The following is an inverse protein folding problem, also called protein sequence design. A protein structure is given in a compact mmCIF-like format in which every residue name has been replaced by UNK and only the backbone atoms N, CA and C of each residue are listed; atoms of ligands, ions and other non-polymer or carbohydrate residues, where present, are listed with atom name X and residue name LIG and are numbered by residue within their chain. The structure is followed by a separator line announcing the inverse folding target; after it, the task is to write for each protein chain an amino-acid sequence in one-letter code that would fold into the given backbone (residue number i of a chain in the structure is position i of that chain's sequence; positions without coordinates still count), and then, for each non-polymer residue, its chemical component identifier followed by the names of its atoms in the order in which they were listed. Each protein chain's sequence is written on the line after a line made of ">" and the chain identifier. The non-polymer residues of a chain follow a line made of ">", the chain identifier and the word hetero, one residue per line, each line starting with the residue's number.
data_IF_442292378521
#
_entry.id   IF_442292378521
#
_cell.length_a   1.000
_cell.length_b   1.000
_cell.length_c   1.000
_cell.angle_alpha   90.00
_cell.angle_beta   90.00
_cell.angle_gamma   90.00
#
_symmetry.space_group_name_H-M   'P 1'
#
loop_
_entity.id
_entity.type
_entity.pdbx_description
1 polymer ?
#
# COMPACT_ATOMS: atom_id res chain seq x y z
N UNK A 1 7.29 9.05 5.36
CA UNK A 1 5.52 9.22 5.31
C UNK A 1 5.12 9.78 4.80
N UNK A 2 3.92 9.53 4.72
CA UNK A 2 2.97 10.69 3.86
C UNK A 2 1.46 11.52 4.94
N UNK A 3 1.78 12.93 5.02
CA UNK A 3 1.05 13.25 5.82
C UNK A 3 -0.72 13.38 5.89
N UNK A 4 -1.35 13.21 6.39
CA UNK A 4 -3.14 13.15 6.34
C UNK A 4 -3.47 14.26 5.21
N UNK A 5 -3.82 14.32 4.43
CA UNK A 5 -4.91 15.12 3.52
C UNK A 5 -3.45 15.17 2.64
N UNK A 6 -2.24 15.08 2.40
CA UNK A 6 -1.15 15.59 1.12
C UNK A 6 -1.69 14.38 0.14
N UNK A 7 -1.61 15.15 -0.79
CA UNK A 7 -1.57 14.85 -2.54
C UNK A 7 0.30 14.19 -2.87
N UNK A 8 0.57 12.83 -2.74
CA UNK A 8 1.92 12.29 -2.79
C UNK A 8 1.91 11.24 -4.13
N UNK A 9 3.15 11.87 -5.24
CA UNK A 9 3.79 11.61 -6.33
C UNK A 9 4.78 10.50 -6.41
N UNK A 10 4.58 9.24 -6.74
CA UNK A 10 5.83 8.46 -7.18
C UNK A 10 6.04 8.48 -8.55
N UNK A 11 7.49 8.95 -8.88
CA UNK A 11 7.74 9.06 -10.62
C UNK A 11 8.97 8.14 -10.81
N UNK A 12 8.68 7.58 -11.97
CA UNK A 12 10.27 7.01 -12.08
C UNK A 12 9.93 5.99 -13.42
N UNK A 13 11.24 5.24 -14.13
CA UNK A 13 11.39 4.78 -15.12
C UNK A 13 10.10 3.61 -15.26
N UNK A 14 9.96 3.07 -16.71
CA UNK A 14 9.06 1.48 -16.57
C UNK A 14 10.18 0.58 -16.15
N UNK A 15 9.15 -0.20 -15.06
CA UNK A 15 9.94 -1.25 -14.36
C UNK A 15 10.47 -1.04 -13.28
N UNK A 16 11.02 0.38 -13.37
CA UNK A 16 11.83 1.01 -11.09
C UNK A 16 11.00 0.55 -10.16
N UNK A 17 10.21 -0.49 -10.21
CA UNK A 17 9.41 -0.88 -8.91
C UNK A 17 8.23 -0.04 -8.34
N UNK A 18 7.51 0.96 -8.98
CA UNK A 18 6.48 1.94 -8.65
C UNK A 18 5.35 1.45 -8.06
N UNK A 19 4.43 0.45 -9.20
CA UNK A 19 3.24 -0.20 -9.06
C UNK A 19 3.70 -1.68 -7.65
N UNK A 20 5.07 -2.54 -7.81
CA UNK A 20 5.27 -2.92 -6.67
C UNK A 20 5.12 -2.45 -4.97
N UNK A 21 5.84 -1.20 -4.84
CA UNK A 21 5.66 0.06 -4.11
C UNK A 21 3.96 -0.28 -3.86
N UNK A 22 3.46 0.37 -4.36
CA UNK A 22 1.61 0.87 -3.76
C UNK A 22 1.27 -0.48 -4.15
N UNK A 23 1.53 -1.60 -4.59
CA UNK A 23 0.44 -2.91 -4.20
C UNK A 23 1.60 -3.00 -2.59
N UNK A 24 2.72 -3.12 -2.55
CA UNK A 24 3.19 -3.17 -0.71
C UNK A 24 2.36 -2.80 0.03
N UNK A 25 1.85 -1.49 0.27
CA UNK A 25 1.82 -0.34 0.75
C UNK A 25 -0.13 -1.14 1.50
N UNK A 26 -0.71 -2.05 0.40
CA UNK A 26 -1.94 -2.36 0.39
C UNK A 26 -1.99 -4.07 1.09
N UNK A 27 -0.01 -4.26 1.27
CA UNK A 27 -0.17 -5.73 1.35
C UNK A 27 -0.89 -6.88 -0.27
N UNK A 28 -0.92 -6.31 -1.16
CA UNK A 28 -1.62 -7.09 -2.05
C UNK A 28 -0.22 -7.74 -2.96
N UNK A 29 1.23 -7.23 -2.45
CA UNK A 29 2.19 -8.31 -3.07
C UNK A 29 3.04 -7.98 -1.41
N UNK A 30 3.18 -9.31 -0.86
CA UNK A 30 4.08 -9.18 0.54
C UNK A 30 5.77 -8.61 0.68
N UNK A 31 5.77 -7.47 1.26
CA UNK A 31 7.23 -7.05 1.29
C UNK A 31 8.14 -7.88 1.61
N UNK A 32 9.25 -7.99 1.05
CA UNK A 32 10.30 -8.76 1.96
C UNK A 32 11.05 -8.81 2.82
N UNK A 33 10.78 -7.34 3.52
CA UNK A 33 11.44 -6.93 4.97
C UNK A 33 11.03 -5.40 4.61
N UNK A 34 11.78 -4.84 5.87
CA UNK A 34 11.81 -3.01 6.35
C UNK A 34 10.16 -3.47 7.32
N UNK A 35 9.60 -1.73 7.02
CA UNK A 35 8.30 -1.69 7.79
C UNK A 35 7.44 -0.89 7.65
N UNK A 36 6.29 -0.88 7.44
CA UNK A 36 4.86 -0.28 7.15
C UNK A 36 3.99 0.00 8.23
N UNK A 37 3.55 1.48 8.17
CA UNK A 37 2.71 1.81 9.22
C UNK A 37 1.73 2.60 8.52
N UNK A 38 0.56 2.48 9.02
CA UNK A 38 -1.16 3.39 8.24
C UNK A 38 -1.70 3.81 9.37
N UNK A 39 -1.60 5.14 9.78
CA UNK A 39 -2.40 5.72 11.06
C UNK A 39 -1.57 5.45 11.98
N UNK A 40 -0.64 4.62 12.04
CA UNK A 40 0.14 4.13 13.54
C UNK A 40 0.30 3.04 13.59
N UNK A 41 -0.75 2.07 12.82
CA UNK A 41 -0.75 0.66 13.25
C UNK A 41 -0.05 -0.03 11.86
N UNK A 42 1.07 -0.65 12.75
CA UNK A 42 1.75 -2.09 11.80
C UNK A 42 0.62 -2.72 11.04
N UNK A 43 1.39 -2.62 9.49
CA UNK A 43 0.12 -3.49 8.44
C UNK A 43 0.98 -5.13 8.24
N UNK A 44 2.05 -5.22 8.51
CA UNK A 44 2.67 -6.70 8.63
C UNK A 44 2.56 -6.90 9.49
N UNK A 45 2.30 -7.12 10.86
CA UNK A 45 1.55 -7.52 11.90
C UNK A 45 0.37 -7.88 12.00
N UNK A 46 -0.63 -7.09 10.81
CA UNK A 46 -2.14 -7.09 10.71
C UNK A 46 -2.29 -8.92 10.48
N UNK A 47 -3.26 -9.76 10.95
CA UNK A 47 -4.14 -10.60 10.13
C UNK A 47 -4.98 -10.43 9.08
N UNK A 48 -5.34 -11.75 8.84
CA UNK A 48 -6.06 -11.78 7.27
C UNK A 48 -7.41 -10.99 7.41
N UNK A 49 -8.06 -10.95 9.09
CA UNK A 49 -9.47 -10.21 8.58
C UNK A 49 -9.12 -8.72 9.54
N UNK A 50 -8.22 -8.05 9.69
CA UNK A 50 -7.45 -6.68 10.12
C UNK A 50 -7.05 -5.86 8.31
N UNK A 51 -6.62 -7.15 7.84
CA UNK A 51 -6.34 -6.51 6.46
C UNK A 51 -7.29 -6.35 5.49
N UNK A 52 -8.22 -7.37 6.04
CA UNK A 52 -9.30 -7.03 5.10
C UNK A 52 -10.55 -6.06 5.45
N UNK A 53 -10.19 -5.64 6.48
CA UNK A 53 -11.14 -4.60 7.07
C UNK A 53 -10.52 -2.78 6.36
N UNK A 54 -8.63 -2.93 6.49
CA UNK A 54 -8.12 -1.62 6.10
C UNK A 54 -8.64 -1.98 4.70
N UNK A 55 -8.46 -2.81 3.62
CA UNK A 55 -8.95 -2.84 2.31
C UNK A 55 -10.28 -2.19 1.89
N UNK A 56 -10.48 -2.80 2.83
CA UNK A 56 -12.63 -2.40 2.89
C UNK A 56 -12.54 -0.80 3.17
N UNK A 57 -12.30 0.00 4.27
CA UNK A 57 -12.63 1.14 4.78
C UNK A 57 -11.48 2.26 4.62
N UNK A 58 -10.05 1.65 4.55
CA UNK A 58 -9.08 2.96 5.00
C UNK A 58 -7.91 2.71 3.81
N UNK A 59 -8.01 2.23 2.47
CA UNK A 59 -7.23 2.02 1.27
C UNK A 59 -7.98 1.63 0.12
N UNK A 60 -8.16 2.06 -0.77
CA UNK A 60 -9.10 2.12 -2.12
C UNK A 60 -7.60 1.94 -3.12
N UNK A 61 -7.30 0.76 -4.20
CA UNK A 61 -6.92 0.73 -5.33
C UNK A 61 -7.55 1.04 -6.44
N UNK A 62 -6.62 1.96 -7.21
CA UNK A 62 -7.35 1.65 -9.13
C UNK A 62 -6.18 1.25 -9.69
N UNK A 63 -6.43 0.16 -10.69
CA UNK A 63 -5.64 -0.27 -11.16
C UNK A 63 -5.81 0.29 -12.47
N UNK A 64 -3.93 0.37 -13.22
CA UNK A 64 -4.08 1.03 -14.45
C UNK A 64 -4.60 0.29 -15.34
N UNK A 65 -4.36 -0.92 -15.68
CA UNK A 65 -5.40 -1.79 -16.61
C UNK A 65 -6.47 -2.71 -16.07
N UNK A 66 -7.89 -2.58 -16.77
CA UNK A 66 -8.79 -3.14 -16.32
C UNK A 66 -8.99 -4.16 -17.33
N UNK A 67 -8.87 -5.19 -17.32
CA UNK A 67 -9.40 -6.83 -18.55
C UNK A 67 -9.02 -5.95 -19.97
#
# INVERSE_FOLDING_TARGET
>A
DVRKGEVFVVMGLSGSGKSTLVRCLTRLIEPTSGTLAIDGEDVLAMDRSRLRELRRHRAAMVFQHFG
#
